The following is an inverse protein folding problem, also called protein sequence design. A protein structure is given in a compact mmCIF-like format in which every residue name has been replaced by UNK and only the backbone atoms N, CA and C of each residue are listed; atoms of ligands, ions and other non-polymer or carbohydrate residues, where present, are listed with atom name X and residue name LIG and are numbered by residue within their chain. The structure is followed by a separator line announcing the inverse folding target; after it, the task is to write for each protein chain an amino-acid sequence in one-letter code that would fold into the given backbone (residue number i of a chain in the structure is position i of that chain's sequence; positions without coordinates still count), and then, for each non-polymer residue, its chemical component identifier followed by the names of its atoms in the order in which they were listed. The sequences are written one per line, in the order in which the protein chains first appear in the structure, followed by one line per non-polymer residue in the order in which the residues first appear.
data_IF_275926815759
#
_entry.id   IF_275926815759
#
_cell.length_a   1.000
_cell.length_b   1.000
_cell.length_c   1.000
_cell.angle_alpha   90.00
_cell.angle_beta   90.00
_cell.angle_gamma   90.00
#
_symmetry.space_group_name_H-M   'P 1'
#
loop_
_entity.id
_entity.type
_entity.pdbx_description
1 polymer ?
#
# COMPACT_ATOMS: atom_id res chain seq x y z
N UNK A 1 -5.25 -0.67 15.58
CA UNK A 1 -3.95 -0.89 16.03
C UNK A 1 -3.76 -2.65 15.52
N UNK A 2 -4.09 -3.38 16.45
CA UNK A 2 -3.64 -4.95 16.18
C UNK A 2 -3.70 -5.22 14.27
N UNK A 3 -5.03 -5.38 13.56
CA UNK A 3 -5.16 -5.41 12.57
C UNK A 3 -4.53 -4.85 11.78
N UNK A 4 -3.95 -3.42 11.94
CA UNK A 4 -3.18 -2.85 10.83
C UNK A 4 -1.97 -3.31 10.74
N UNK A 5 -1.26 -3.89 12.06
CA UNK A 5 0.02 -4.47 12.29
C UNK A 5 -0.03 -6.05 11.99
N UNK A 6 -1.04 -6.69 11.95
CA UNK A 6 -1.23 -8.21 10.95
C UNK A 6 -1.16 -7.98 9.43
N UNK A 7 -1.60 -6.93 8.95
CA UNK A 7 -1.59 -6.81 7.89
C UNK A 7 -0.42 -6.24 7.15
N UNK A 8 0.24 -5.30 7.60
CA UNK A 8 1.96 -5.32 7.21
C UNK A 8 2.77 -6.34 7.62
N UNK A 9 2.39 -7.15 8.65
CA UNK A 9 3.65 -8.19 8.77
C UNK A 9 2.72 -9.32 7.50
N UNK A 10 1.81 -9.31 7.12
CA UNK A 10 1.18 -10.23 5.77
C UNK A 10 2.03 -10.13 4.80
N UNK A 11 2.35 -8.68 4.56
CA UNK A 11 3.21 -8.05 3.25
C UNK A 11 4.34 -8.31 3.48
N UNK A 12 5.19 -8.23 4.46
CA UNK A 12 6.34 -8.82 4.65
C UNK A 12 6.74 -9.98 4.16
N UNK A 13 6.04 -11.07 4.61
CA UNK A 13 6.31 -12.06 4.50
C UNK A 13 5.29 -13.14 3.72
N UNK A 14 4.91 -12.17 2.68
CA UNK A 14 4.20 -12.64 1.42
C UNK A 14 5.28 -13.67 0.78
N UNK A 15 4.67 -14.77 0.24
CA UNK A 15 4.76 -15.31 -1.31
C UNK A 15 4.56 -14.14 -2.11
N UNK A 16 5.39 -14.51 -3.57
CA UNK A 16 5.03 -13.43 -4.78
C UNK A 16 3.97 -13.25 -5.14
N UNK A 17 3.19 -14.81 -5.34
CA UNK A 17 2.31 -14.87 -6.00
C UNK A 17 0.97 -14.30 -4.84
N UNK A 18 1.20 -14.33 -3.26
CA UNK A 18 0.45 -13.24 -3.05
C UNK A 18 0.13 -11.97 -2.36
N UNK A 19 1.55 -11.33 -2.79
CA UNK A 19 1.97 -10.00 -2.65
C UNK A 19 0.55 -9.14 -2.92
N UNK A 20 0.43 -9.18 -4.12
CA UNK A 20 -0.49 -8.16 -4.37
C UNK A 20 -2.04 -8.24 -3.63
N UNK A 21 -2.58 -9.12 -3.12
CA UNK A 21 -3.54 -9.20 -2.36
C UNK A 21 -3.62 -8.83 -1.31
N UNK A 22 -2.49 -9.08 -0.51
CA UNK A 22 -2.00 -8.70 1.06
C UNK A 22 -1.62 -7.42 0.94
N UNK A 23 -0.82 -6.92 -0.26
CA UNK A 23 -0.48 -5.29 -0.22
C UNK A 23 -2.07 -4.75 -0.26
N UNK A 24 -3.05 -5.14 -1.19
CA UNK A 24 -4.28 -4.14 -1.33
C UNK A 24 -4.84 -4.52 0.21
N UNK A 25 -5.03 -5.56 1.20
CA UNK A 25 -5.34 -6.01 2.12
C UNK A 25 -5.05 -4.90 3.64
N UNK A 26 -3.36 -4.39 3.54
CA UNK A 26 -2.89 -3.48 3.97
C UNK A 26 -3.36 -1.82 4.01
N UNK A 27 -3.62 -1.71 2.32
CA UNK A 27 -4.15 -0.46 2.14
C UNK A 27 -5.41 -0.22 2.33
N UNK A 28 -6.48 -1.11 2.34
CA UNK A 28 -7.96 -1.43 2.72
C UNK A 28 -8.07 -1.50 4.15
N UNK A 29 -7.17 -1.74 4.69
CA UNK A 29 -7.44 -1.83 6.48
C UNK A 29 -7.05 0.20 6.83
N UNK A 30 -6.19 0.06 5.99
CA UNK A 30 -5.85 1.82 6.25
C UNK A 30 -6.45 2.98 6.38
N UNK A 31 -7.91 2.48 5.05
CA UNK A 31 -8.38 3.60 4.50
C UNK A 31 -9.91 3.15 4.94
N UNK A 32 -10.03 1.94 5.54
CA UNK A 32 -11.37 1.84 6.93
C UNK A 32 -11.25 2.53 7.97
N UNK A 33 -10.03 2.79 8.55
CA UNK A 33 -9.47 3.40 9.97
C UNK A 33 -10.14 5.10 10.02
N UNK A 34 -10.51 5.24 8.37
CA UNK A 34 -10.91 6.63 8.35
C UNK A 34 -12.11 6.81 9.14
N UNK A 35 -12.98 5.76 9.19
CA UNK A 35 -14.40 5.42 9.79
C UNK A 35 -15.39 5.66 8.41
N UNK A 36 -15.57 6.08 7.19
CA UNK A 36 -16.34 6.14 6.27
C UNK A 36 -16.40 5.47 4.92
N UNK A 37 -17.64 4.29 5.30
CA UNK A 37 -17.98 3.47 3.94
C UNK A 37 -17.76 3.75 2.82
N UNK A 38 -18.16 5.20 2.42
CA UNK A 38 -18.27 5.89 1.10
C UNK A 38 -16.48 5.95 0.76
N UNK A 39 -15.62 6.15 1.35
CA UNK A 39 -13.89 6.52 0.95
C UNK A 39 -13.62 5.10 0.90
N UNK A 40 -13.43 4.17 2.11
CA UNK A 40 -13.10 2.59 2.20
C UNK A 40 -13.75 2.50 0.55
N UNK A 41 -14.68 2.16 0.10
CA UNK A 41 -15.29 2.04 -0.88
C UNK A 41 -14.59 2.17 -2.40
N UNK A 42 -14.81 3.95 -2.71
CA UNK A 42 -13.77 4.50 -3.23
C UNK A 42 -12.31 4.18 -3.64
N UNK A 43 -11.45 4.12 -2.53
CA UNK A 43 -10.22 3.20 -2.49
C UNK A 43 -10.22 2.19 -3.27
N UNK A 44 -11.14 1.18 -2.96
CA UNK A 44 -10.99 -0.33 -3.49
C UNK A 44 -11.29 -0.08 -4.95
N UNK A 45 -12.08 0.89 -5.61
CA UNK A 45 -12.51 0.74 -6.77
C UNK A 45 -11.05 1.30 -7.22
N UNK A 46 -10.31 2.63 -7.34
CA UNK A 46 -8.97 3.27 -7.52
C UNK A 46 -8.12 1.80 -7.06
N UNK A 47 -7.91 0.81 -6.05
CA UNK A 47 -7.10 0.30 -6.18
C UNK A 47 -6.83 -0.94 -6.85
N UNK A 48 -8.49 -1.07 -7.85
CA UNK A 48 -8.33 -2.31 -8.24
C UNK A 48 -8.20 -2.20 -9.65
N UNK A 49 -8.14 -0.43 -10.08
CA UNK A 49 -7.67 -0.07 -11.43
C UNK A 49 -6.25 -0.25 -11.46
N UNK A 50 -5.27 0.16 -10.12
CA UNK A 50 -4.11 -0.04 -9.92
C UNK A 50 -3.62 -0.76 -9.98
N UNK A 51 -4.06 -2.25 -9.50
CA UNK A 51 -3.84 -3.64 -9.64
C UNK A 51 -3.71 -3.99 -11.05
N UNK A 52 -4.41 -3.38 -11.65
CA UNK A 52 -4.74 -4.22 -12.82
C UNK A 52 -3.63 -3.67 -13.86
N UNK A 53 -3.23 -2.44 -13.61
CA UNK A 53 -1.86 -1.76 -14.05
C UNK A 53 -0.69 -2.66 -13.81
N UNK A 54 -0.31 -2.87 -12.04
CA UNK A 54 0.47 -3.23 -11.63
C UNK A 54 0.73 -4.94 -12.30
N UNK A 55 0.01 -5.75 -12.98
CA UNK A 55 0.05 -6.94 -12.97
C UNK A 55 0.30 -7.01 -14.38
N UNK A 56 0.47 -5.86 -15.19
CA UNK A 56 1.21 -5.87 -16.31
C UNK A 56 2.47 -5.98 -16.34
N UNK A 57 3.07 -5.44 -14.89
CA UNK A 57 4.41 -5.80 -15.23
C UNK A 57 5.26 -6.61 -13.87
N UNK A 58 6.57 -6.70 -13.81
CA UNK A 58 6.85 -7.94 -13.08
C UNK A 58 7.18 -7.54 -11.58
N UNK A 59 7.01 -7.98 -10.45
CA UNK A 59 7.45 -8.11 -9.40
C UNK A 59 9.08 -7.74 -9.11
N UNK A 60 9.36 -6.55 -8.79
CA UNK A 60 10.93 -5.95 -8.53
C UNK A 60 11.20 -6.36 -7.19
N UNK A 61 11.93 -7.51 -7.02
CA UNK A 61 12.21 -7.52 -5.34
C UNK A 61 12.86 -5.87 -4.67
N UNK A 62 13.81 -5.59 -5.29
CA UNK A 62 14.32 -4.05 -4.41
C UNK A 62 12.82 -3.37 -4.67
N UNK A 63 11.58 -3.75 -5.49
CA UNK A 63 10.37 -2.54 -5.12
C UNK A 63 10.10 -2.78 -4.43
N UNK A 64 10.03 -4.05 -4.07
CA UNK A 64 9.13 -4.78 -2.71
C UNK A 64 9.64 -4.64 -1.31
N UNK A 65 10.87 -4.57 -1.03
CA UNK A 65 11.49 -3.87 -0.30
C UNK A 65 11.28 -2.48 0.25
N UNK A 66 12.00 -1.59 -0.45
CA UNK A 66 11.05 0.00 -0.16
C UNK A 66 10.38 0.05 0.07
N UNK A 67 9.08 -0.57 -0.86
CA UNK A 67 7.61 -0.38 -0.77
C UNK A 67 7.38 -0.91 1.54
N UNK A 68 7.92 -1.92 1.32
CA UNK A 68 7.55 -2.57 2.87
C UNK A 68 8.40 -1.61 3.81
N UNK A 69 9.37 -1.12 3.52
CA UNK A 69 9.68 0.05 4.41
C UNK A 69 8.69 1.41 4.15
N UNK A 70 8.19 1.53 3.65
CA UNK A 70 7.29 2.70 3.37
C UNK A 70 6.01 2.26 3.91
N UNK A 71 5.50 1.59 3.88
CA UNK A 71 4.54 0.96 4.70
C UNK A 71 4.54 0.54 6.31
N UNK A 72 5.66 0.20 6.76
CA UNK A 72 6.24 0.35 7.56
C UNK A 72 6.31 1.43 8.88
N UNK A 73 6.80 2.27 7.97
CA UNK A 73 6.81 3.64 8.72
C UNK A 73 5.27 4.02 8.43
N UNK A 74 4.60 4.35 7.53
CA UNK A 74 3.33 4.82 7.04
C UNK A 74 2.29 3.72 8.84
N UNK A 75 2.41 2.78 8.99
CA UNK A 75 1.82 2.12 9.83
C UNK A 75 2.43 2.59 11.37
N UNK A 76 3.56 2.77 11.49
CA UNK A 76 4.08 3.46 12.62
C UNK A 76 3.50 4.82 12.78
N UNK A 77 3.87 5.56 11.94
CA UNK A 77 2.83 7.02 11.99
C UNK A 77 1.61 7.16 12.31
N UNK A 78 0.89 6.65 11.63
CA UNK A 78 -0.74 6.12 11.91
C UNK A 78 -1.01 5.78 13.28
N UNK A 79 0.01 5.06 14.06
CA UNK A 79 -0.35 4.47 15.46
C UNK A 79 0.33 5.22 16.37
N UNK A 80 1.19 6.01 15.80
CA UNK A 80 1.75 7.26 16.87
C UNK A 80 0.87 8.56 16.48
N UNK A 81 -0.39 8.64 15.82
CA UNK A 81 -1.16 9.91 15.76
C UNK A 81 -0.62 10.81 14.63
N UNK A 82 0.93 10.42 14.31
CA UNK A 82 1.30 11.43 13.09
C UNK A 82 0.50 11.78 11.88
N UNK A 83 0.06 12.13 11.83
CA UNK A 83 -0.76 12.57 10.41
C UNK A 83 -0.06 13.14 9.28
N UNK A 84 0.57 14.32 9.46
CA UNK A 84 1.35 14.85 8.66
C UNK A 84 3.03 14.31 8.10
N UNK A 85 3.27 12.95 9.27
CA UNK A 85 4.13 12.07 8.46
C UNK A 85 3.48 11.18 7.78
N UNK A 86 2.19 10.36 7.98
CA UNK A 86 1.59 9.99 7.29
C UNK A 86 1.11 10.17 5.97
N UNK A 87 1.00 11.29 6.12
CA UNK A 87 0.38 11.87 4.67
C UNK A 87 1.81 12.29 3.75
N UNK A 88 3.23 12.18 4.32
CA UNK A 88 4.05 12.44 3.52
C UNK A 88 4.39 11.33 2.83
N UNK A 89 4.80 10.54 3.60
CA UNK A 89 4.90 8.58 3.41
C UNK A 89 4.04 8.62 2.18
N UNK A 90 2.77 8.37 2.59
CA UNK A 90 1.61 7.94 1.68
C UNK A 90 2.02 8.57 0.44
N UNK A 91 1.90 9.95 0.41
CA UNK A 91 2.39 10.63 -0.85
C UNK A 91 3.69 10.19 -1.87
N UNK A 92 4.35 10.10 -0.80
CA UNK A 92 6.39 9.51 -1.47
C UNK A 92 5.93 7.93 -2.41
N UNK A 93 4.98 7.15 -1.41
CA UNK A 93 4.88 6.13 -2.23
C UNK A 93 4.26 5.72 -3.01
N UNK A 94 2.97 6.70 -3.17
CA UNK A 94 1.97 6.75 -4.65
C UNK A 94 3.47 7.38 -5.47
N UNK A 95 3.93 8.45 -5.39
CA UNK A 95 4.99 9.10 -6.33
C UNK A 95 5.65 7.26 -6.88
N UNK A 96 6.30 7.48 -5.89
CA UNK A 96 7.07 6.09 -6.11
C UNK A 96 6.56 4.83 -7.00
N UNK A 97 5.30 4.52 -6.97
CA UNK A 97 4.38 4.06 -7.73
C UNK A 97 4.17 4.08 -8.58
N UNK A 98 3.94 5.33 -9.04
CA UNK A 98 3.27 6.08 -10.44
C UNK A 98 4.63 6.17 -11.67
N UNK A 99 5.74 6.37 -10.60
CA UNK A 99 7.26 6.32 -11.34
C UNK A 99 7.45 5.22 -12.17
N UNK A 100 7.24 4.24 -10.91
CA UNK A 100 7.40 2.85 -11.58
C UNK A 100 6.67 2.26 -12.66
N UNK A 101 5.27 2.66 -13.00
CA UNK A 101 4.05 2.17 -13.43
C UNK A 101 4.46 2.73 -15.09
N UNK A 102 5.16 4.40 -15.08
CA UNK A 102 5.23 4.77 -16.17
C UNK A 102 6.11 4.34 -16.70
N UNK A 103 7.43 4.11 -16.12
CA UNK A 103 8.80 3.28 -16.27
C UNK A 103 8.76 1.82 -17.07
N UNK A 104 7.79 1.34 -17.02
CA UNK A 104 7.24 -0.01 -17.45
C UNK A 104 5.71 -0.04 -18.71
N UNK A 105 5.46 0.96 -18.36
CA UNK A 105 4.23 1.09 -19.09
C UNK A 105 3.62 1.97 -20.32
N UNK A 106 4.77 3.37 -20.30
CA UNK A 106 5.25 4.26 -21.42
C UNK A 106 6.04 3.79 -22.06
#
# INVERSE_FOLDING_TARGET
AARLREALAGTRDAPLAQYRRLDTMLHLTLAELCGSPALAAQYAAVRATLNDLLDCIPLLVRNLEHSQRQHAALVEAVLDGDADGAREIAREHCAGTAALLRGFLT
#
